data_IF_387234694447
#
_entry.id   IF_387234694447
#
_cell.length_a   1.000
_cell.length_b   1.000
_cell.length_c   1.000
_cell.angle_alpha   90.00
_cell.angle_beta   90.00
_cell.angle_gamma   90.00
#
_symmetry.space_group_name_H-M   'P 1'
#
loop_
_entity.id
_entity.type
_entity.pdbx_description
1 polymer ?
#
# COMPACT_ATOMS: atom_id res chain seq x y z
N UNK A 1 2.02 -1.68 26.27
CA UNK A 1 1.11 -2.76 25.84
C UNK A 1 0.77 -2.53 24.44
N UNK A 2 0.79 -3.18 23.37
CA UNK A 2 0.06 -2.84 21.84
C UNK A 2 -0.65 -3.51 21.79
N UNK A 3 -1.80 -3.72 20.99
CA UNK A 3 -2.96 -4.35 19.98
C UNK A 3 -2.47 -3.91 18.46
N UNK A 4 -2.35 -5.32 18.48
CA UNK A 4 -2.19 -5.44 16.80
C UNK A 4 -3.68 -6.24 16.50
N UNK A 5 -4.17 -5.56 15.22
CA UNK A 5 -5.71 -6.26 14.77
C UNK A 5 -4.87 -7.10 13.48
N UNK A 6 -5.46 -8.31 13.47
CA UNK A 6 -5.75 -9.18 12.27
C UNK A 6 -7.01 -9.39 11.86
N UNK A 7 -6.63 -9.99 10.23
CA UNK A 7 -8.12 -10.21 10.01
C UNK A 7 -8.73 -8.92 8.98
N UNK A 8 -7.93 -7.67 9.07
CA UNK A 8 -8.19 -6.81 8.36
C UNK A 8 -6.97 -6.18 6.86
N UNK A 9 -6.66 -5.34 7.41
CA UNK A 9 -5.61 -4.51 6.85
C UNK A 9 -4.03 -5.89 7.01
N UNK A 10 -3.80 -6.44 8.05
CA UNK A 10 -2.82 -7.44 8.54
C UNK A 10 -3.67 -8.77 8.55
N UNK A 11 -3.74 -10.09 7.47
CA UNK A 11 -3.59 -11.16 7.26
C UNK A 11 -3.74 -12.35 8.74
N UNK A 12 -4.58 -12.80 9.15
CA UNK A 12 -4.06 -14.15 9.96
C UNK A 12 -2.56 -14.78 9.36
N UNK A 13 -2.02 -15.56 10.06
CA UNK A 13 -0.85 -16.41 10.08
C UNK A 13 0.54 -16.09 10.56
N UNK A 14 1.73 -17.16 10.27
CA UNK A 14 2.65 -16.94 10.70
C UNK A 14 3.40 -15.26 10.78
N UNK A 15 3.66 -14.54 11.99
CA UNK A 15 4.34 -13.61 12.05
C UNK A 15 5.67 -13.88 12.11
N UNK A 16 6.75 -12.90 12.15
CA UNK A 16 7.98 -12.88 12.67
C UNK A 16 8.35 -11.61 13.05
N UNK A 17 9.15 -11.67 14.59
CA UNK A 17 9.56 -10.48 15.03
C UNK A 17 11.15 -10.44 15.52
N UNK A 18 11.30 -9.11 15.23
CA UNK A 18 13.10 -9.20 15.57
C UNK A 18 13.37 -8.03 16.48
N UNK A 19 14.09 -8.20 17.56
CA UNK A 19 14.54 -7.65 18.70
C UNK A 19 15.78 -7.27 18.79
N UNK A 20 16.28 -5.99 18.87
CA UNK A 20 17.52 -5.55 19.14
C UNK A 20 17.93 -5.26 20.60
N UNK A 21 18.22 -5.30 22.09
CA UNK A 21 17.95 -4.91 22.75
C UNK A 21 19.51 -4.90 23.30
N UNK A 22 19.81 -3.53 24.31
CA UNK A 22 20.80 -3.82 25.24
C UNK A 22 20.18 -2.82 26.46
N UNK A 23 20.11 -3.38 27.76
CA UNK A 23 20.43 -4.70 28.38
C UNK A 23 19.22 -5.87 27.73
N UNK A 24 18.75 -6.71 28.39
CA UNK A 24 17.69 -7.77 28.00
C UNK A 24 16.26 -7.50 27.97
N UNK A 25 15.69 -8.01 27.45
CA UNK A 25 14.21 -7.82 26.51
C UNK A 25 13.63 -9.02 26.94
N UNK A 26 12.49 -9.22 26.57
CA UNK A 26 11.60 -10.26 26.32
C UNK A 26 9.84 -9.86 25.97
N UNK A 27 9.71 -10.22 24.58
CA UNK A 27 8.79 -10.32 24.22
C UNK A 27 7.38 -11.39 24.20
N UNK A 28 6.47 -10.93 24.29
CA UNK A 28 5.28 -11.72 24.56
C UNK A 28 4.15 -11.59 23.68
N UNK A 29 3.08 -12.47 22.94
CA UNK A 29 2.31 -12.04 22.15
C UNK A 29 0.73 -12.75 22.46
N UNK A 30 -0.21 -12.55 22.71
CA UNK A 30 -1.00 -12.87 23.61
C UNK A 30 -0.86 -14.02 24.21
N UNK A 31 -0.04 -13.51 25.60
CA UNK A 31 0.70 -14.33 26.84
C UNK A 31 1.41 -15.51 26.46
N UNK A 32 1.61 -15.38 24.90
CA UNK A 32 3.15 -16.72 24.79
C UNK A 32 4.30 -16.05 24.69
N UNK A 33 5.54 -16.83 25.22
CA UNK A 33 6.62 -16.19 25.18
C UNK A 33 7.13 -16.02 23.69
N UNK A 34 7.58 -15.07 22.80
CA UNK A 34 8.32 -15.39 21.39
C UNK A 34 9.27 -15.37 21.53
N UNK A 35 10.09 -13.70 22.07
CA UNK A 35 11.55 -13.73 22.42
C UNK A 35 11.83 -13.53 23.94
N UNK A 36 12.54 -14.15 24.29
CA UNK A 36 13.56 -13.95 25.84
C UNK A 36 14.96 -13.63 25.52
N UNK A 37 15.42 -12.48 25.58
CA UNK A 37 16.84 -12.49 25.82
C UNK A 37 16.99 -11.83 27.30
N UNK A 38 17.47 -12.30 28.26
CA UNK A 38 17.31 -12.05 29.54
C UNK A 38 18.79 -11.00 30.16
N UNK A 39 19.58 -10.95 28.74
CA UNK A 39 20.78 -10.25 29.07
C UNK A 39 21.31 -9.67 27.74
N UNK A 40 21.79 -8.45 27.55
CA UNK A 40 22.13 -7.85 26.28
C UNK A 40 23.75 -7.37 26.32
N UNK A 41 24.14 -6.95 25.06
CA UNK A 41 23.48 -6.86 23.90
C UNK A 41 23.27 -7.84 23.31
N UNK A 42 21.84 -7.64 22.83
CA UNK A 42 21.37 -8.83 22.00
C UNK A 42 20.23 -8.68 20.71
N UNK A 43 20.29 -9.60 20.41
CA UNK A 43 19.37 -9.29 18.77
C UNK A 43 18.98 -10.80 18.29
N UNK A 44 17.80 -11.07 18.93
CA UNK A 44 17.00 -12.39 18.42
C UNK A 44 16.24 -12.25 17.59
N UNK A 45 15.25 -13.17 17.09
CA UNK A 45 13.74 -13.54 16.45
C UNK A 45 13.04 -14.66 16.53
N UNK A 46 11.83 -14.36 16.44
CA UNK A 46 10.82 -15.29 17.11
C UNK A 46 9.82 -15.76 15.84
N UNK A 47 8.95 -16.40 16.19
CA UNK A 47 7.85 -16.32 15.06
C UNK A 47 6.49 -16.56 16.03
N UNK A 48 5.26 -16.42 15.87
CA UNK A 48 4.26 -16.34 16.26
C UNK A 48 3.02 -16.23 15.14
N UNK A 49 1.80 -17.25 15.37
CA UNK A 49 0.79 -17.16 14.62
C UNK A 49 -0.16 -15.60 15.21
N UNK A 50 -0.80 -14.87 14.60
CA UNK A 50 -1.97 -14.20 14.84
C UNK A 50 -3.08 -14.60 14.36
N UNK A 51 -4.10 -14.97 15.55
CA UNK A 51 -5.11 -15.16 14.98
C UNK A 51 -5.99 -13.68 14.03
N UNK A 52 -7.10 -14.01 13.67
CA UNK A 52 -8.14 -12.84 13.22
C UNK A 52 -8.81 -12.25 14.70
N UNK A 53 -8.94 -11.04 14.37
CA UNK A 53 -8.91 -10.17 15.68
C UNK A 53 -7.68 -9.69 16.34
N UNK A 54 -8.11 -8.83 17.71
CA UNK A 54 -6.83 -8.45 17.95
C UNK A 54 -6.45 -9.22 18.94
N UNK A 55 -5.00 -9.09 18.57
CA UNK A 55 -3.61 -9.46 19.14
C UNK A 55 -2.79 -9.02 20.41
N UNK A 56 -2.77 -8.98 21.56
CA UNK A 56 -1.66 -8.67 22.25
C UNK A 56 -0.27 -9.01 22.53
N UNK A 57 0.29 -7.35 22.45
CA UNK A 57 1.77 -7.25 22.47
C UNK A 57 2.17 -6.87 23.55
N UNK A 58 3.13 -7.75 24.03
CA UNK A 58 4.01 -7.02 25.16
C UNK A 58 5.27 -7.12 25.46
N UNK A 59 6.29 -5.84 25.46
CA UNK A 59 7.42 -5.86 25.38
C UNK A 59 8.02 -5.47 26.60
N UNK A 60 8.93 -6.00 27.30
CA UNK A 60 9.54 -6.21 28.38
C UNK A 60 10.74 -5.70 28.53
N UNK A 61 11.30 -4.82 28.75
CA UNK A 61 12.70 -4.57 28.67
C UNK A 61 13.23 -4.01 29.99
N UNK A 62 14.70 -4.45 30.26
CA UNK A 62 15.48 -4.29 31.92
C UNK A 62 15.57 -2.80 31.27
N UNK A 63 15.79 -2.14 32.81
CA UNK A 63 16.41 -0.52 32.73
C UNK A 63 17.61 -0.75 34.09
N UNK A 64 18.85 -1.14 33.44
CA UNK A 64 19.80 -1.11 34.87
C UNK A 64 20.78 0.14 33.85
N UNK A 65 21.81 0.08 34.84
CA UNK A 65 22.93 0.55 34.11
C UNK A 65 23.81 0.47 33.25
N UNK A 66 24.10 1.35 31.98
CA UNK A 66 25.03 1.42 31.21
C UNK A 66 24.54 1.88 29.98
N UNK A 67 24.87 1.35 28.54
CA UNK A 67 24.11 1.41 27.42
C UNK A 67 23.29 1.46 27.54
N UNK A 68 22.09 2.05 26.89
CA UNK A 68 20.77 1.39 26.46
C UNK A 68 20.43 1.19 25.08
N UNK A 69 19.76 0.38 24.23
CA UNK A 69 19.04 0.19 23.13
C UNK A 69 17.64 -0.39 23.06
N UNK A 70 16.46 -0.33 22.14
CA UNK A 70 15.56 -1.43 22.09
C UNK A 70 14.96 -1.37 20.37
N UNK A 71 15.12 -2.08 19.96
CA UNK A 71 14.18 -1.75 18.55
C UNK A 71 14.01 -3.24 18.15
N UNK A 72 12.63 -2.97 17.34
CA UNK A 72 12.01 -4.09 17.15
C UNK A 72 11.00 -3.85 15.80
N UNK A 73 11.39 -4.85 14.92
CA UNK A 73 11.03 -4.81 13.88
C UNK A 73 9.89 -6.28 13.55
N UNK A 74 9.11 -5.94 12.24
CA UNK A 74 8.46 -7.48 12.21
C UNK A 74 8.02 -7.86 11.00
N UNK A 75 7.61 -9.02 10.79
CA UNK A 75 7.14 -9.33 9.01
C UNK A 75 5.70 -9.95 9.31
N UNK A 76 5.02 -9.81 8.02
CA UNK A 76 3.94 -10.38 8.19
C UNK A 76 3.76 -12.01 7.68
N UNK A 77 2.54 -12.95 7.73
CA UNK A 77 2.26 -13.97 7.30
C UNK A 77 3.09 -14.07 5.56
N UNK A 78 3.24 -13.38 4.75
CA UNK A 78 3.81 -13.16 3.35
C UNK A 78 5.53 -12.66 3.30
N UNK A 79 5.96 -12.78 4.67
CA UNK A 79 7.47 -12.34 4.55
C UNK A 79 7.56 -10.49 4.50
N UNK A 80 6.75 -9.85 4.57
CA UNK A 80 6.93 -7.92 4.39
C UNK A 80 6.76 -7.79 5.37
N UNK A 81 7.84 -6.70 5.04
CA UNK A 81 7.74 -5.40 6.17
C UNK A 81 6.54 -4.72 6.40
N UNK A 82 6.77 -4.73 8.03
CA UNK A 82 5.11 -3.88 8.16
C UNK A 82 6.06 -2.45 8.79
N UNK A 83 4.95 -1.98 8.76
CA UNK A 83 5.56 -0.52 9.54
C UNK A 83 5.84 -0.49 10.91
N UNK A 84 6.76 0.40 11.02
CA UNK A 84 8.20 0.55 11.58
C UNK A 84 6.65 0.61 13.30
N UNK A 85 7.20 -0.33 14.24
CA UNK A 85 6.43 0.00 15.64
C UNK A 85 7.64 0.38 16.53
N UNK A 86 8.58 0.69 16.40
CA UNK A 86 10.05 1.12 16.97
C UNK A 86 10.63 2.32 16.61
N UNK A 87 11.06 3.32 16.94
CA UNK A 87 12.16 4.07 16.12
C UNK A 87 13.48 3.25 15.07
N UNK A 88 14.05 2.47 16.34
CA UNK A 88 15.30 1.38 15.33
C UNK A 88 13.82 0.25 14.67
N UNK A 89 14.32 -0.67 13.81
CA UNK A 89 14.06 -1.18 13.19
C UNK A 89 14.92 -1.91 12.67
N UNK A 90 15.14 -3.84 14.06
CA UNK A 90 16.25 -4.28 13.10
C UNK A 90 16.31 -5.00 11.94
N UNK A 91 15.40 -4.74 11.18
CA UNK A 91 14.45 -5.55 10.00
C UNK A 91 15.01 -4.49 8.92
N UNK A 92 15.25 -3.47 9.28
CA UNK A 92 15.44 -2.29 8.42
C UNK A 92 16.70 -1.47 7.96
N UNK A 93 17.98 -2.49 7.87
CA UNK A 93 19.22 -2.00 7.89
C UNK A 93 19.61 -1.68 6.40
N UNK A 94 20.53 -0.82 6.28
CA UNK A 94 21.23 -0.51 5.13
C UNK A 94 20.84 0.52 4.62
N UNK A 95 21.65 0.88 3.07
CA UNK A 95 21.46 2.19 2.75
C UNK A 95 19.97 2.61 2.12
N UNK A 96 19.47 1.34 2.06
CA UNK A 96 18.16 1.84 1.00
C UNK A 96 16.98 2.10 2.03
N UNK A 97 16.70 1.47 3.20
CA UNK A 97 16.35 2.19 4.79
C UNK A 97 16.79 3.12 5.09
N UNK A 98 17.70 4.19 4.55
CA UNK A 98 18.16 5.91 4.80
C UNK A 98 17.34 6.48 4.01
N UNK A 99 16.86 5.69 2.97
CA UNK A 99 16.07 6.79 1.77
C UNK A 99 14.49 6.09 1.87
N UNK A 100 14.32 5.20 2.94
CA UNK A 100 12.84 4.70 2.88
C UNK A 100 11.98 6.40 2.96
N UNK A 101 10.82 6.42 2.27
CA UNK A 101 9.51 7.00 2.78
C UNK A 101 8.92 6.03 3.68
N UNK A 102 8.62 6.66 4.90
CA UNK A 102 7.59 5.62 5.63
C UNK A 102 6.32 6.19 5.03
N UNK A 103 5.52 5.11 5.68
CA UNK A 103 3.76 5.18 5.57
C UNK A 103 3.32 5.58 6.64
N UNK A 104 3.22 6.79 7.81
CA UNK A 104 2.82 6.64 8.95
C UNK A 104 1.05 6.16 9.37
N UNK A 105 0.91 6.24 10.10
CA UNK A 105 -0.61 6.01 10.22
C UNK A 105 -2.15 6.74 9.52
N UNK A 106 -1.47 7.41 8.24
CA UNK A 106 -2.06 8.45 7.20
C UNK A 106 -1.56 7.87 6.08
N UNK A 107 -2.98 7.96 5.53
CA UNK A 107 -1.97 8.06 3.48
C UNK A 107 -1.36 8.86 3.45
N UNK A 108 -0.08 8.64 2.40
CA UNK A 108 0.87 9.93 1.63
C UNK A 108 0.66 9.95 0.29
N UNK A 109 1.11 10.27 -0.62
CA UNK A 109 1.05 10.14 -1.80
C UNK A 109 2.87 11.36 -2.15
N UNK A 110 3.73 10.51 -3.00
CA UNK A 110 4.72 11.15 -2.68
C UNK A 110 4.37 11.05 -4.85
N UNK A 111 5.22 12.29 -5.29
CA UNK A 111 5.48 12.43 -6.59
C UNK A 111 6.77 11.93 -6.80
N UNK A 112 6.86 10.53 -8.00
CA UNK A 112 7.94 9.72 -8.00
C UNK A 112 8.19 9.18 -9.11
N UNK A 113 9.36 9.06 -9.73
CA UNK A 113 9.75 8.09 -11.04
C UNK A 113 9.38 6.83 -10.72
N UNK A 114 8.26 5.94 -10.58
CA UNK A 114 7.93 4.57 -10.29
C UNK A 114 8.57 3.40 -11.33
N UNK A 115 8.85 2.40 -10.42
CA UNK A 115 9.49 1.38 -12.07
C UNK A 115 7.73 1.16 -12.53
N UNK A 116 8.27 0.83 -13.86
CA UNK A 116 6.82 0.25 -14.48
C UNK A 116 6.12 1.11 -14.93
N UNK A 117 6.29 2.11 -14.70
CA UNK A 117 4.93 3.71 -14.89
C UNK A 117 5.99 5.09 -15.68
N UNK A 118 5.14 5.68 -16.57
CA UNK A 118 5.81 7.06 -16.27
C UNK A 118 6.64 7.62 -15.35
N UNK A 119 7.42 8.63 -15.87
CA UNK A 119 7.98 9.31 -15.06
C UNK A 119 7.23 10.03 -14.30
N UNK A 120 6.26 10.15 -14.42
CA UNK A 120 5.14 11.54 -13.81
C UNK A 120 4.32 10.34 -12.93
N UNK A 121 4.60 9.03 -12.30
CA UNK A 121 4.01 8.69 -11.46
C UNK A 121 3.27 9.68 -9.85
N UNK A 122 2.70 8.73 -9.16
CA UNK A 122 2.53 9.38 -7.86
C UNK A 122 2.49 7.81 -7.53
N UNK A 123 3.46 7.75 -6.39
CA UNK A 123 3.62 6.62 -5.19
C UNK A 123 2.75 6.94 -3.93
N UNK A 124 1.34 5.98 -3.92
CA UNK A 124 0.51 6.42 -2.80
C UNK A 124 0.43 5.21 -1.73
N UNK A 125 1.03 5.42 -0.45
CA UNK A 125 0.60 4.76 0.86
C UNK A 125 -0.59 4.90 1.29
N UNK A 126 -1.05 3.73 1.70
CA UNK A 126 -2.15 3.13 2.18
C UNK A 126 -1.97 2.75 3.50
N UNK A 127 -2.33 3.24 4.79
CA UNK A 127 -2.01 2.77 6.14
C UNK A 127 -2.95 1.34 6.28
N UNK A 128 -2.33 0.27 6.49
CA UNK A 128 -0.78 -0.10 7.39
C UNK A 128 -0.04 -0.05 6.22
N UNK A 129 -0.17 -1.05 5.58
CA UNK A 129 0.75 -1.70 4.24
C UNK A 129 0.46 -2.02 3.23
N UNK A 130 -0.38 -0.97 2.58
CA UNK A 130 -0.73 -0.94 1.33
C UNK A 130 -0.86 -0.23 0.07
N UNK A 131 0.30 0.09 -0.41
CA UNK A 131 0.57 0.99 -1.32
C UNK A 131 0.41 0.79 -3.20
N UNK A 132 -0.01 1.68 -3.57
CA UNK A 132 -0.02 1.70 -4.99
C UNK A 132 0.81 2.59 -6.10
N UNK A 133 0.95 2.39 -7.29
CA UNK A 133 1.82 3.36 -8.22
C UNK A 133 0.26 4.31 -9.18
N UNK A 134 -0.26 5.19 -9.18
CA UNK A 134 -1.00 5.75 -9.67
C UNK A 134 -0.69 6.69 -11.20
N UNK A 135 -0.12 6.54 -12.29
CA UNK A 135 0.21 7.12 -13.22
C UNK A 135 -0.49 8.57 -13.72
N UNK A 136 -0.19 9.51 -13.50
CA UNK A 136 -0.13 11.17 -13.70
C UNK A 136 -0.83 11.36 -15.56
N UNK A 137 0.15 10.20 -16.10
CA UNK A 137 -0.15 10.45 -17.73
C UNK A 137 -1.24 10.02 -17.85
N UNK A 138 -1.39 8.42 -17.51
CA UNK A 138 -2.79 7.94 -18.21
C UNK A 138 -3.54 7.83 -17.37
N UNK A 139 -3.69 8.11 -15.81
CA UNK A 139 -4.68 7.73 -15.09
C UNK A 139 -5.38 6.21 -14.51
N UNK A 140 -3.94 5.88 -14.88
CA UNK A 140 -3.66 4.51 -14.52
C UNK A 140 -3.27 3.59 -13.03
N UNK A 141 -3.98 2.93 -12.64
CA UNK A 141 -3.26 2.97 -11.13
C UNK A 141 -2.77 1.52 -11.74
N UNK A 142 -1.32 0.90 -11.77
CA UNK A 142 -0.29 0.69 -12.76
C UNK A 142 -0.59 -0.59 -11.61
N UNK A 143 -0.28 -0.70 -10.75
CA UNK A 143 -0.18 -1.60 -9.62
C UNK A 143 -0.07 -1.61 -8.14
N UNK A 144 -0.82 -2.43 -7.47
CA UNK A 144 -0.38 -2.41 -6.04
C UNK A 144 0.79 -3.19 -5.60
N UNK A 145 1.20 -2.47 -4.77
CA UNK A 145 2.51 -3.71 -3.61
C UNK A 145 1.61 -3.43 -2.35
N UNK A 146 2.20 -4.60 -1.75
CA UNK A 146 2.36 -4.82 0.31
C UNK A 146 3.50 -4.42 1.00
N UNK A 147 4.36 -4.40 1.98
CA UNK A 147 4.90 -3.85 3.08
C UNK A 147 5.57 -2.48 3.05
N UNK A 148 7.06 -2.27 2.94
CA UNK A 148 7.31 -0.74 3.01
C UNK A 148 6.94 -0.75 1.85
N UNK A 149 7.29 0.97 2.06
CA UNK A 149 6.86 2.00 1.14
C UNK A 149 7.43 2.28 -0.21
N UNK A 150 8.47 2.87 0.14
CA UNK A 150 9.69 3.70 -1.14
C UNK A 150 11.09 3.77 -0.76
N UNK A 151 11.69 3.19 -1.75
CA UNK A 151 13.30 4.02 -1.55
C UNK A 151 13.47 4.79 -2.73
N UNK A 152 13.37 6.04 -2.17
CA UNK A 152 13.83 7.00 -3.18
C UNK A 152 15.58 7.37 -3.45
N UNK A 153 16.69 6.23 -2.76
CA UNK A 153 17.92 6.60 -3.01
C UNK A 153 18.36 6.67 -4.03
N UNK A 154 17.54 5.52 -5.31
CA UNK A 154 18.12 5.97 -6.87
C UNK A 154 18.25 7.20 -7.32
N UNK A 155 17.14 7.77 -6.73
CA UNK A 155 16.30 9.07 -7.34
C UNK A 155 17.64 10.33 -7.19
N UNK A 156 18.48 10.07 -6.25
CA UNK A 156 19.08 11.06 -5.35
C UNK A 156 20.84 10.34 -5.48
N UNK A 157 21.13 9.37 -6.18
CA UNK A 157 22.28 8.72 -5.84
C UNK A 157 22.69 7.86 -4.54
N UNK A 158 22.06 8.01 -3.86
CA UNK A 158 22.37 7.58 -2.40
C UNK A 158 23.22 8.72 -1.68
N UNK A 159 22.88 10.15 -2.17
CA UNK A 159 23.33 11.05 -1.95
C UNK A 159 25.02 11.38 -2.81
N UNK A 160 25.68 10.23 -3.65
CA UNK A 160 26.47 10.04 -4.04
C UNK A 160 26.59 11.20 -5.78
N UNK A 161 25.67 11.35 -5.67
CA UNK A 161 25.25 12.14 -7.31
C UNK A 161 24.18 12.78 -7.74
N UNK A 162 23.83 12.49 -8.89
CA UNK A 162 22.63 13.40 -9.05
C UNK A 162 21.51 12.54 -8.93
N UNK A 163 21.55 11.57 -9.34
CA UNK A 163 20.51 10.41 -9.39
C UNK A 163 19.50 10.55 -10.83
N UNK A 164 18.85 9.83 -11.46
CA UNK A 164 18.03 9.82 -11.95
C UNK A 164 16.82 8.46 -12.35
N UNK A 165 17.47 7.53 -11.86
CA UNK A 165 16.89 6.66 -11.85
C UNK A 165 15.07 5.90 -11.22
N UNK A 166 14.39 5.32 -11.52
CA UNK A 166 13.47 4.82 -10.49
C UNK A 166 13.21 4.60 -9.13
N UNK A 167 12.60 4.91 -8.01
CA UNK A 167 12.55 4.46 -7.16
C UNK A 167 11.88 2.94 -6.75
N UNK A 168 12.59 2.31 -5.34
CA UNK A 168 12.38 0.74 -5.63
C UNK A 168 11.55 0.48 -4.11
N UNK A 169 10.24 -0.56 -4.99
CA UNK A 169 9.91 -0.78 -3.85
C UNK A 169 10.19 -1.50 -2.38
N UNK A 170 9.65 -1.53 -1.17
CA UNK A 170 10.21 -2.08 -0.14
C UNK A 170 9.12 -3.21 0.16
N UNK A 171 8.64 -3.66 -1.07
CA UNK A 171 7.66 -4.91 -0.57
C UNK A 171 7.20 -5.40 -2.19
N UNK A 172 6.23 -5.97 -2.03
CA UNK A 172 6.12 -7.23 -2.72
C UNK A 172 4.67 -6.65 -3.85
N UNK A 173 4.39 -6.68 -5.15
CA UNK A 173 3.71 -6.42 -5.62
C UNK A 173 2.44 -7.07 -6.10
N UNK A 174 1.40 -6.28 -6.20
CA UNK A 174 0.27 -7.39 -6.72
C UNK A 174 -0.26 -6.55 -7.98
N UNK A 175 -1.46 -7.00 -8.62
CA UNK A 175 -2.12 -6.17 -9.61
C UNK A 175 -3.23 -5.37 -8.91
N UNK A 176 -2.96 -4.37 -10.05
CA UNK A 176 -4.24 -3.42 -9.68
C UNK A 176 -5.74 -2.95 -10.52
N UNK A 177 -5.20 -3.83 -11.78
CA UNK A 177 -5.79 -3.96 -13.15
C UNK A 177 -6.79 -3.27 -13.75
N UNK A 178 -6.17 -1.51 -13.37
CA UNK A 178 -6.51 -0.51 -14.25
C UNK A 178 -5.51 -0.57 -15.94
N UNK A 179 -6.33 -0.56 -16.80
CA UNK A 179 -5.74 -0.58 -17.96
C UNK A 179 -5.44 1.60 -18.21
N UNK A 180 -4.65 1.83 -19.50
CA UNK A 180 -4.01 3.31 -19.75
C UNK A 180 -5.76 3.64 -20.04
N UNK A 181 -6.14 4.99 -19.33
CA UNK A 181 -7.10 5.60 -19.34
C UNK A 181 -9.02 5.31 -19.21
N UNK A 182 -8.44 4.60 -18.15
CA UNK A 182 -9.54 3.25 -17.56
C UNK A 182 -11.03 3.90 -17.76
N UNK A 183 -11.28 5.12 -17.51
CA UNK A 183 -12.31 6.10 -17.11
C UNK A 183 -12.79 6.74 -18.64
N UNK A 184 -13.97 6.31 -19.09
CA UNK A 184 -14.03 6.79 -20.88
C UNK A 184 -16.10 6.70 -20.54
N UNK A 185 -15.97 7.78 -21.81
CA UNK A 185 -17.70 7.87 -21.46
C UNK A 185 -18.58 7.86 -22.97
N UNK A 186 -19.62 7.63 -22.59
CA UNK A 186 -20.04 7.28 -24.51
C UNK A 186 -19.74 6.02 -25.16
N UNK A 187 -18.28 5.75 -25.40
CA UNK A 187 -17.35 4.40 -25.83
C UNK A 187 -16.39 4.21 -25.15
N UNK A 188 -16.50 3.08 -25.31
CA UNK A 188 -14.98 2.00 -24.89
C UNK A 188 -13.87 1.97 -25.66
N UNK A 189 -14.15 2.66 -27.21
CA UNK A 189 -13.17 1.93 -28.23
C UNK A 189 -12.00 3.57 -28.35
N UNK A 190 -12.79 4.41 -27.80
CA UNK A 190 -11.72 5.89 -28.00
C UNK A 190 -10.70 6.36 -26.86
N UNK A 191 -9.71 6.38 -26.98
CA UNK A 191 -8.91 7.28 -26.10
C UNK A 191 -9.49 8.73 -25.81
N UNK A 192 -9.71 9.09 -24.19
CA UNK A 192 -10.44 10.17 -24.10
C UNK A 192 -9.75 10.95 -23.76
N UNK A 193 -9.86 12.17 -23.63
CA UNK A 193 -9.33 13.46 -23.60
C UNK A 193 -9.00 13.62 -21.66
N UNK A 194 -7.56 13.28 -21.48
CA UNK A 194 -7.73 13.09 -19.83
C UNK A 194 -6.56 14.20 -19.36
N UNK A 195 -6.73 14.76 -18.48
CA UNK A 195 -6.08 16.27 -17.50
C UNK A 195 -6.11 15.50 -15.97
N UNK A 196 -4.98 15.27 -15.72
CA UNK A 196 -4.69 14.90 -14.06
C UNK A 196 -4.72 16.69 -13.17
N UNK A 197 -5.92 17.15 -12.35
CA UNK A 197 -5.57 18.33 -11.73
C UNK A 197 -4.78 18.37 -10.39
N UNK A 198 -4.59 16.98 -9.76
CA UNK A 198 -3.83 16.59 -8.33
C UNK A 198 -4.50 15.65 -7.26
N UNK A 199 -4.14 16.05 -5.91
CA UNK A 199 -4.76 14.98 -5.09
C UNK A 199 -4.59 15.47 -3.77
N UNK A 200 -5.46 14.69 -2.66
CA UNK A 200 -5.38 15.05 -1.54
C UNK A 200 -5.61 14.28 -0.61
N UNK A 201 -4.63 14.02 0.68
CA UNK A 201 -4.13 13.04 1.05
C UNK A 201 -5.00 12.79 2.49
N UNK A 202 -6.19 12.03 2.53
CA UNK A 202 -6.76 11.51 3.78
C UNK A 202 -6.57 11.01 5.06
N UNK A 203 -6.75 10.58 5.80
CA UNK A 203 -6.77 9.40 6.24
C UNK A 203 -6.36 8.03 6.24
N UNK A 204 -7.14 7.21 5.81
CA UNK A 204 -6.94 6.06 4.82
C UNK A 204 -6.85 5.92 3.38
N UNK A 205 -7.37 7.12 3.28
CA UNK A 205 -7.35 7.19 1.85
C UNK A 205 -6.75 8.38 1.28
N UNK A 206 -6.50 8.54 -0.02
CA UNK A 206 -6.11 9.48 -1.52
C UNK A 206 -6.94 9.59 -1.88
N UNK A 207 -7.54 11.12 -2.33
CA UNK A 207 -8.46 11.81 -3.45
C UNK A 207 -7.38 12.15 -4.61
N UNK A 208 -7.77 12.07 -6.30
CA UNK A 208 -7.31 12.25 -6.80
C UNK A 208 -8.15 12.71 -7.60
N UNK A 209 -7.87 13.85 -8.23
CA UNK A 209 -8.76 15.08 -8.98
C UNK A 209 -8.35 15.28 -10.23
N UNK A 210 -9.22 15.15 -11.21
CA UNK A 210 -8.65 15.05 -12.33
C UNK A 210 -9.98 15.30 -13.72
N UNK A 211 -9.50 15.37 -14.99
CA UNK A 211 -11.23 15.42 -15.98
C UNK A 211 -10.59 14.59 -17.10
N UNK A 212 -11.61 13.94 -17.56
CA UNK A 212 -12.31 12.95 -18.50
C UNK A 212 -12.91 13.80 -19.26
N UNK A 213 -12.54 13.88 -21.05
CA UNK A 213 -13.46 14.38 -21.92
C UNK A 213 -14.41 15.89 -20.74
N UNK A 214 -13.46 16.60 -20.14
CA UNK A 214 -13.79 17.71 -19.56
C UNK A 214 -15.17 17.66 -18.50
N UNK A 215 -15.26 16.30 -18.21
CA UNK A 215 -15.78 16.00 -17.48
C UNK A 215 -15.18 16.34 -15.49
N UNK A 216 -15.47 16.94 -14.45
CA UNK A 216 -14.67 16.72 -13.43
C UNK A 216 -14.82 15.87 -12.49
N UNK A 217 -13.86 14.17 -12.27
CA UNK A 217 -13.62 13.53 -11.64
C UNK A 217 -12.84 13.41 -10.31
N UNK A 218 -13.69 12.67 -9.25
CA UNK A 218 -12.56 12.78 -8.12
C UNK A 218 -12.41 10.82 -8.08
N UNK A 219 -11.86 10.93 -7.84
CA UNK A 219 -11.23 9.41 -7.37
C UNK A 219 -10.84 8.96 -6.20
N UNK A 220 -11.12 8.70 -5.76
CA UNK A 220 -10.33 8.09 -4.12
C UNK A 220 -10.00 6.83 -4.14
N UNK A 221 -8.93 6.62 -3.59
CA UNK A 221 -8.18 5.14 -3.54
C UNK A 221 -8.01 4.78 -1.97
N UNK A 222 -8.64 3.88 -1.86
CA UNK A 222 -8.48 3.04 -0.63
C UNK A 222 -7.84 1.54 -0.59
N UNK A 223 -7.58 1.08 0.22
CA UNK A 223 -7.14 -0.74 0.26
C UNK A 223 -8.65 -1.38 0.64
N UNK A 224 -8.20 -2.69 -0.02
CA UNK A 224 -9.83 -3.83 -0.35
C UNK A 224 -9.49 -3.90 1.54
N UNK A 225 -10.84 -4.19 1.88
CA UNK A 225 -11.01 -4.73 3.22
C UNK A 225 -11.15 -5.78 2.88
N UNK A 226 -11.41 -6.73 1.93
CA UNK A 226 -11.77 -8.24 2.04
C UNK A 226 -10.43 -8.89 0.87
N UNK A 227 -9.43 -8.97 1.39
CA UNK A 227 -7.91 -9.58 0.68
C UNK A 227 -7.09 -8.54 0.13
N UNK A 228 -5.71 -8.68 -0.67
CA UNK A 228 -5.16 -8.13 -1.33
C UNK A 228 -6.00 -7.67 -2.38
N UNK A 229 -6.28 -6.28 -2.49
CA UNK A 229 -6.55 -5.16 -3.10
C UNK A 229 -6.78 -3.54 -3.01
N UNK A 230 -7.64 -2.86 -3.99
CA UNK A 230 -7.76 -1.81 -3.99
C UNK A 230 -9.41 -1.66 -4.38
N UNK A 231 -9.72 -0.26 -3.27
CA UNK A 231 -11.01 -0.01 -3.81
C UNK A 231 -11.33 1.22 -4.86
N UNK A 232 -11.52 2.36 -5.67
CA UNK A 232 -11.68 3.01 -6.38
C UNK A 232 -13.33 3.69 -6.25
N UNK A 233 -13.05 4.86 -5.77
CA UNK A 233 -14.60 5.56 -5.57
C UNK A 233 -14.64 6.25 -6.43
N UNK A 234 -15.66 6.48 -7.62
CA UNK A 234 -15.82 7.58 -8.03
C UNK A 234 -16.77 8.65 -8.27
N UNK A 235 -16.43 9.86 -8.17
CA UNK A 235 -17.16 10.80 -7.91
C UNK A 235 -17.18 11.54 -9.23
N UNK A 236 -18.08 11.90 -10.27
CA UNK A 236 -18.14 12.69 -11.15
C UNK A 236 -19.00 13.78 -11.15
N UNK A 237 -18.94 15.32 -11.03
CA UNK A 237 -19.58 16.42 -11.48
C UNK A 237 -20.23 16.49 -12.54
N UNK A 238 -21.50 16.54 -12.53
CA UNK A 238 -23.05 16.88 -13.88
C UNK A 238 -22.01 15.48 -14.63
N UNK A 239 -22.38 14.29 -14.39
CA UNK A 239 -22.25 13.18 -14.97
C UNK A 239 -22.37 13.16 -16.67
N UNK A 240 -21.58 12.39 -17.00
CA UNK A 240 -22.08 12.50 -18.90
C UNK A 240 -23.36 11.03 -19.67
N UNK A 241 -23.97 12.37 -20.16
CA UNK A 241 -25.56 11.28 -20.94
C UNK A 241 -24.73 10.33 -21.63
N UNK A 242 -24.02 9.97 -21.82
CA UNK A 242 -23.71 8.56 -22.40
C UNK A 242 -23.22 7.31 -21.17
N UNK A 243 -23.52 6.20 -21.52
CA UNK A 243 -22.70 4.82 -20.63
C UNK A 243 -21.29 5.02 -19.81
N UNK A 244 -21.05 5.13 -18.92
CA UNK A 244 -19.39 4.96 -18.34
C UNK A 244 -18.86 3.92 -18.63
N UNK A 245 -17.71 3.90 -18.88
CA UNK A 245 -17.09 2.46 -19.21
C UNK A 245 -15.58 2.46 -17.64
N UNK A 246 -15.52 1.75 -17.43
CA UNK A 246 -14.13 1.75 -16.62
C UNK A 246 -13.59 0.03 -16.91
N UNK A 247 -12.48 0.58 -18.16
CA UNK A 247 -11.27 -0.65 -18.59
C UNK A 247 -10.02 -1.00 -18.00
N UNK A 248 -10.02 -2.20 -17.84
CA UNK A 248 -9.27 -2.95 -17.18
C UNK A 248 -8.35 -3.93 -17.58
N UNK A 249 -7.44 -4.52 -17.43
CA UNK A 249 -7.06 -5.28 -18.12
C UNK A 249 -6.95 -6.73 -17.60
N UNK A 250 -7.32 -7.45 -18.87
CA UNK A 250 -8.13 -8.66 -18.90
C UNK A 250 -7.07 -9.79 -18.82
N UNK A 251 -5.69 -9.63 -18.72
CA UNK A 251 -4.83 -10.97 -18.63
C UNK A 251 -4.12 -10.61 -16.77
N UNK A 252 -4.53 -11.51 -15.95
CA UNK A 252 -4.21 -11.78 -14.39
C UNK A 252 -5.14 -12.41 -13.93
N UNK A 253 -4.74 -13.16 -13.28
CA UNK A 253 -6.21 -13.45 -12.26
C UNK A 253 -6.34 -12.28 -11.40
N UNK A 254 -7.38 -11.55 -11.69
CA UNK A 254 -7.54 -10.54 -10.69
C UNK A 254 -9.04 -10.42 -10.96
N UNK A 255 -10.22 -10.63 -9.13
CA UNK A 255 -11.42 -10.74 -8.90
C UNK A 255 -11.48 -8.81 -9.12
N UNK A 256 -12.76 -8.88 -9.98
CA UNK A 256 -13.56 -7.92 -10.15
C UNK A 256 -14.97 -7.46 -9.71
N UNK A 257 -15.00 -6.41 -8.73
CA UNK A 257 -16.42 -6.32 -8.20
C UNK A 257 -16.85 -4.32 -8.47
N UNK A 258 -18.41 -4.19 -8.84
CA UNK A 258 -18.88 -2.96 -8.68
C UNK A 258 -19.81 -2.79 -8.04
N UNK A 259 -19.93 -1.71 -7.46
CA UNK A 259 -21.39 -1.39 -6.74
C UNK A 259 -22.87 -0.53 -7.78
N UNK A 260 -21.99 -0.80 -9.32
CA UNK A 260 -23.20 -0.54 -10.05
C UNK A 260 -22.34 -1.06 -11.26
N UNK A 261 -23.41 -1.40 -12.38
CA UNK A 261 -23.16 -1.75 -13.42
C UNK A 261 -23.23 -3.40 -13.87
N UNK A 262 -22.81 -3.24 -15.21
CA UNK A 262 -22.19 -4.89 -15.62
C UNK A 262 -20.66 -4.97 -15.93
N UNK A 263 -19.63 -5.95 -16.02
CA UNK A 263 -18.71 -6.97 -16.21
C UNK A 263 -19.13 -7.24 -17.81
N UNK A 264 -18.59 -6.90 -18.30
CA UNK A 264 -18.28 -7.96 -19.74
C UNK A 264 -16.72 -8.10 -20.11
N UNK A 265 -16.29 -9.07 -19.58
CA UNK A 265 -15.16 -9.54 -20.10
C UNK A 265 -13.93 -8.04 -18.35
N UNK A 266 -12.90 -7.54 -19.34
CA UNK A 266 -12.28 -6.45 -18.51
C UNK A 266 -13.15 -5.32 -18.66
N UNK A 267 -14.38 -4.92 -19.35
CA UNK A 267 -14.64 -3.65 -19.28
C UNK A 267 -16.55 -3.48 -18.56
N UNK A 268 -15.81 -2.40 -17.37
CA UNK A 268 -17.31 -2.49 -16.42
C UNK A 268 -18.18 -1.54 -17.55
N UNK A 269 -18.99 -1.89 -17.34
CA UNK A 269 -20.56 -0.85 -18.11
C UNK A 269 -21.42 -0.59 -16.99
N UNK A 270 -21.26 1.44 -16.62
CA UNK A 270 -22.01 1.41 -15.44
C UNK A 270 -23.08 2.79 -16.25
N UNK A 271 -24.65 2.51 -15.86
CA UNK A 271 -25.10 3.36 -16.21
C UNK A 271 -25.15 4.88 -16.56
N UNK A 272 -25.61 5.54 -17.31
CA UNK A 272 -25.19 6.93 -17.69
C UNK A 272 -26.19 7.68 -16.66
N UNK A 273 -25.85 8.94 -16.27
CA UNK A 273 -26.12 9.62 -15.36
C UNK A 273 -25.41 9.52 -13.98
N UNK A 274 -25.25 8.05 -14.06
CA UNK A 274 -24.64 8.03 -12.38
C UNK A 274 -23.40 8.52 -11.91
N UNK A 275 -23.24 9.45 -10.96
CA UNK A 275 -22.77 10.23 -10.62
C UNK A 275 -21.74 9.83 -9.88
N UNK A 276 -21.88 8.75 -8.95
CA UNK A 276 -21.18 7.90 -8.17
C UNK A 276 -20.49 6.54 -8.06
N UNK A 277 -19.60 5.95 -8.60
CA UNK A 277 -19.47 3.98 -8.16
C UNK A 277 -18.49 3.87 -7.51
N UNK A 278 -18.06 2.74 -7.38
CA UNK A 278 -17.03 1.92 -6.54
C UNK A 278 -16.76 0.88 -7.62
N UNK A 279 -15.32 0.43 -7.37
CA UNK A 279 -14.52 -0.39 -8.43
C UNK A 279 -13.73 -1.11 -7.29
N UNK A 280 -13.72 -2.62 -7.08
CA UNK A 280 -12.70 -2.98 -6.10
C UNK A 280 -12.35 -3.87 -6.89
N UNK A 281 -10.78 -4.54 -7.05
CA UNK A 281 -9.55 -5.14 -7.17
C UNK A 281 -9.34 -5.83 -6.48
N UNK A 282 -9.03 -7.13 -6.67
CA UNK A 282 -8.07 -7.98 -5.76
C UNK A 282 -7.34 -8.48 -6.91
N UNK A 283 -6.24 -9.17 -6.08
CA UNK A 283 -5.73 -9.79 -6.71
C UNK A 283 -6.22 -11.32 -6.30
N UNK A 284 -6.39 -12.46 -7.09
CA UNK A 284 -7.06 -13.76 -7.12
C UNK A 284 -5.52 -14.65 -7.25
N UNK A 285 -4.23 -14.18 -7.50
CA UNK A 285 -3.12 -15.19 -7.58
C UNK A 285 -2.26 -14.36 -6.23
N UNK A 286 -1.25 -15.38 -6.84
CA UNK A 286 -0.03 -14.99 -5.40
C UNK A 286 1.19 -13.62 -5.44
N UNK A 287 1.30 -13.20 -4.82
CA UNK A 287 1.48 -11.60 -4.57
C UNK A 287 3.29 -11.71 -5.43
N UNK A 288 3.74 -10.82 -6.67
CA UNK A 288 4.69 -11.14 -7.56
C UNK A 288 6.21 -10.28 -7.12
#
# INVERSE_FOLDING_TARGET
>A
MMCIQAGDALSSGDYSFAVESNPGSRLVVNGSEVINSPYGPAEDSGTVTLENGTNQLRLEYADIEGEHFLGVGWRDSHDQLLPRISVVDPLRSGDSFEYEIEVPARAVAKRSAMPFASNRSLAIGLPPNTNCCFDTTTGAVQYGWRGGFLDYGPQVAYGDGRGNDASELLGTRFQAGADEYPLRFGTDAIEPDYQFDGYREGFDTVDLFYRVDGCDVVQTIKRSQDGVGLTYTFSLKDPPAGTIYFITDTGSDIERSASVGTWNGGTLEVPAGTSTFAVTMRSGGALE
#
